data_IF_708843066508
#
_entry.id   IF_708843066508
#
_cell.length_a   1.000
_cell.length_b   1.000
_cell.length_c   1.000
_cell.angle_alpha   90.00
_cell.angle_beta   90.00
_cell.angle_gamma   90.00
#
_symmetry.space_group_name_H-M   'P 1'
#
loop_
_entity.id
_entity.type
_entity.pdbx_description
1 polymer ?
#
# COMPACT_ATOMS: atom_id res chain seq x y z
N UNK A 1 13.92 0.70 -10.69
CA UNK A 1 13.30 0.66 -9.66
C UNK A 1 12.20 -0.74 -10.34
N UNK A 2 12.16 -1.94 -10.19
CA UNK A 2 11.48 -2.41 -11.05
C UNK A 2 11.48 -4.06 -10.23
N UNK A 3 12.13 -4.07 -8.79
CA UNK A 3 11.81 -5.33 -8.03
C UNK A 3 10.77 -5.63 -7.54
N UNK A 4 10.05 -4.67 -7.04
CA UNK A 4 8.84 -5.14 -5.99
C UNK A 4 7.57 -5.88 -6.67
N UNK A 5 7.34 -6.84 -6.66
CA UNK A 5 6.24 -7.49 -7.38
C UNK A 5 5.15 -7.03 -6.34
N UNK A 6 3.95 -6.51 -7.70
CA UNK A 6 2.30 -6.12 -7.03
C UNK A 6 1.69 -7.10 -5.81
N UNK A 7 2.01 -8.09 -5.90
CA UNK A 7 1.11 -9.17 -5.04
C UNK A 7 1.79 -9.02 -3.83
N UNK A 8 3.60 -8.39 -3.72
CA UNK A 8 4.62 -8.22 -2.29
C UNK A 8 3.66 -6.63 -2.00
N UNK A 9 3.89 -6.15 -2.94
CA UNK A 9 3.48 -4.32 -1.89
C UNK A 9 1.30 -4.45 -1.55
N UNK A 10 0.61 -5.56 -2.42
CA UNK A 10 -0.41 -5.20 -1.63
C UNK A 10 -0.06 -6.24 -0.25
N UNK A 11 0.15 -7.09 -0.21
CA UNK A 11 0.45 -7.74 1.04
C UNK A 11 0.94 -6.80 2.02
N UNK A 12 1.89 -5.84 1.91
CA UNK A 12 2.74 -4.75 2.76
C UNK A 12 1.71 -4.02 2.97
N UNK A 13 0.94 -2.88 2.18
CA UNK A 13 -0.71 -2.16 2.25
C UNK A 13 -1.32 -3.08 2.86
N UNK A 14 -2.14 -3.77 2.84
CA UNK A 14 -2.72 -4.88 3.75
C UNK A 14 -2.19 -5.32 5.59
N UNK A 15 -0.78 -5.31 5.60
CA UNK A 15 -0.29 -5.22 6.99
C UNK A 15 -0.58 -4.34 7.45
N UNK A 16 -0.04 -3.16 6.99
CA UNK A 16 -0.10 -1.77 7.05
C UNK A 16 -1.14 -1.02 7.44
N UNK A 17 -2.09 -1.08 6.91
CA UNK A 17 -3.58 -0.75 7.21
C UNK A 17 -4.69 -1.51 7.96
N UNK A 18 -3.89 -3.01 8.13
CA UNK A 18 -4.42 -3.67 9.34
C UNK A 18 -3.97 -2.61 10.52
N UNK A 19 -1.97 -2.84 10.78
CA UNK A 19 -2.00 -2.66 11.40
C UNK A 19 -2.34 -0.93 12.57
N UNK A 20 -2.44 -0.29 11.17
CA UNK A 20 -2.77 1.55 11.55
C UNK A 20 -4.65 1.51 11.37
N UNK A 21 -5.65 1.12 11.40
CA UNK A 21 -7.09 1.22 11.34
C UNK A 21 -7.33 -0.08 12.81
N UNK A 22 -6.06 -0.52 13.79
CA UNK A 22 -6.21 -1.10 14.61
C UNK A 22 -5.82 -0.18 15.95
N UNK A 23 -4.88 0.88 15.36
CA UNK A 23 -4.65 2.12 16.38
C UNK A 23 -5.77 3.07 16.34
N UNK A 24 -6.33 2.89 15.47
CA UNK A 24 -7.28 3.88 14.83
C UNK A 24 -8.95 3.68 15.20
N UNK A 25 -8.95 2.29 15.24
CA UNK A 25 -10.57 1.88 15.58
C UNK A 25 -10.92 1.61 14.11
N UNK A 26 -10.31 1.34 13.04
CA UNK A 26 -10.73 2.06 11.53
C UNK A 26 -10.24 0.86 10.40
N UNK A 27 -9.94 -0.49 11.55
CA UNK A 27 -8.98 -1.36 10.30
C UNK A 27 -9.92 -1.63 9.33
N UNK A 28 -11.28 -1.79 9.33
CA UNK A 28 -12.64 -2.55 8.03
C UNK A 28 -11.79 -1.35 7.29
N UNK A 29 -12.33 -0.18 7.04
CA UNK A 29 -12.38 1.06 6.38
C UNK A 29 -10.38 1.00 5.88
N UNK A 30 -9.76 1.15 6.26
CA UNK A 30 -8.67 1.28 5.92
C UNK A 30 -7.80 0.28 4.81
N UNK A 31 -8.14 -1.14 5.56
CA UNK A 31 -8.49 -2.14 4.78
C UNK A 31 -9.16 -2.34 3.73
N UNK A 32 -10.45 -1.55 3.23
CA UNK A 32 -11.10 -1.79 2.31
C UNK A 32 -10.66 -0.69 0.93
N UNK A 33 -9.95 0.34 1.68
CA UNK A 33 -9.29 1.18 0.53
C UNK A 33 -8.40 0.60 -0.08
N UNK A 34 -7.66 0.19 0.77
CA UNK A 34 -6.19 -0.98 -0.06
C UNK A 34 -6.92 -1.40 -1.12
N UNK A 35 -7.74 -2.70 -0.76
CA UNK A 35 -8.96 -3.34 -1.74
C UNK A 35 -8.82 -2.84 -2.84
N UNK A 36 -9.82 -1.58 -2.43
CA UNK A 36 -10.53 -1.44 -3.95
C UNK A 36 -9.62 -0.31 -4.41
N UNK A 37 -8.29 0.16 -4.34
CA UNK A 37 -7.19 0.78 -5.17
C UNK A 37 -7.04 -0.07 -6.07
N UNK A 38 -6.16 -1.13 -5.16
CA UNK A 38 -5.73 -2.28 -6.15
C UNK A 38 -6.95 -3.23 -7.00
N UNK A 39 -7.69 -3.37 -6.68
CA UNK A 39 -9.02 -3.71 -7.69
C UNK A 39 -9.34 -2.32 -9.00
N UNK A 40 -9.17 -1.46 -8.46
CA UNK A 40 -9.86 -0.27 -9.29
C UNK A 40 -9.01 -0.51 -10.83
N UNK A 41 -7.55 -0.81 -10.18
CA UNK A 41 -5.86 -0.44 -11.07
C UNK A 41 -5.46 -1.97 -11.35
N UNK A 42 -6.32 -2.68 -11.49
CA UNK A 42 -6.76 -4.68 -11.54
C UNK A 42 -5.88 -4.71 -13.33
N UNK A 43 -6.76 -4.24 -13.99
CA UNK A 43 -6.83 -4.00 -15.46
C UNK A 43 -5.86 -3.05 -16.08
N UNK A 44 -5.20 -2.36 -15.05
CA UNK A 44 -4.30 -0.52 -15.74
C UNK A 44 -2.79 -1.71 -16.51
N UNK A 45 -2.87 -0.94 -17.62
CA UNK A 45 -1.84 -1.55 -18.92
C UNK A 45 -0.76 -0.30 -18.87
N UNK A 46 -1.33 0.66 -18.62
CA UNK A 46 0.14 2.01 -18.78
C UNK A 46 0.97 2.08 -18.05
N UNK A 47 2.56 1.45 -18.41
CA UNK A 47 3.29 1.09 -17.83
C UNK A 47 3.50 2.60 -16.62
N UNK A 48 3.66 3.46 -17.32
CA UNK A 48 4.15 4.87 -16.78
C UNK A 48 3.17 4.86 -15.02
N UNK A 49 1.78 5.17 -15.58
CA UNK A 49 1.01 4.93 -14.07
C UNK A 49 0.80 3.92 -13.78
N UNK A 50 1.21 3.27 -13.85
CA UNK A 50 1.83 1.53 -13.01
C UNK A 50 2.80 1.89 -12.00
N UNK A 51 3.80 2.13 -12.97
CA UNK A 51 5.39 3.01 -12.40
C UNK A 51 4.76 3.59 -11.30
N UNK A 52 4.03 4.84 -11.18
CA UNK A 52 3.70 6.19 -10.67
C UNK A 52 2.88 5.36 -9.12
N UNK A 53 1.77 4.73 -9.31
CA UNK A 53 1.29 3.79 -8.21
C UNK A 53 1.81 3.11 -7.48
N UNK A 54 3.07 2.34 -8.45
CA UNK A 54 3.75 1.39 -7.08
C UNK A 54 4.95 2.68 -6.26
N UNK A 55 5.48 3.71 -6.93
CA UNK A 55 6.56 4.32 -6.46
C UNK A 55 5.30 5.01 -5.13
N UNK A 56 4.18 5.71 -5.32
CA UNK A 56 3.11 6.12 -4.42
C UNK A 56 3.37 5.61 -3.27
N UNK A 57 2.29 3.86 -3.37
CA UNK A 57 2.65 3.10 -2.64
C UNK A 57 3.81 2.46 -1.51
N UNK A 58 5.11 2.32 -2.42
CA UNK A 58 5.99 2.58 -2.20
C UNK A 58 6.62 4.01 -0.78
N UNK A 59 6.29 4.94 -1.24
CA UNK A 59 7.04 5.95 -0.36
C UNK A 59 5.98 6.35 0.60
N UNK A 60 4.54 5.92 0.48
CA UNK A 60 3.96 6.00 1.34
C UNK A 60 3.76 5.01 2.74
N UNK A 61 4.41 3.23 2.81
CA UNK A 61 4.84 2.36 3.40
C UNK A 61 6.58 2.94 4.23
N UNK A 62 7.67 3.61 2.94
CA UNK A 62 9.07 4.00 3.55
C UNK A 62 8.30 5.17 4.49
N UNK A 63 7.92 6.11 4.41
CA UNK A 63 7.16 6.85 5.43
C UNK A 63 6.91 6.70 7.01
N UNK A 64 6.00 6.05 6.79
CA UNK A 64 5.25 5.39 8.28
C UNK A 64 6.46 4.52 8.58
N UNK A 65 6.99 3.34 7.95
CA UNK A 65 8.34 2.32 8.60
C UNK A 65 8.92 3.42 9.49
N UNK A 66 9.85 4.12 8.74
CA UNK A 66 10.58 5.47 9.60
C UNK A 66 9.98 5.61 10.58
N UNK A 67 8.87 5.91 11.08
CA UNK A 67 8.02 6.32 12.43
C UNK A 67 8.39 5.11 13.17
N UNK A 68 8.85 4.23 12.72
CA UNK A 68 8.79 2.51 13.50
C UNK A 68 9.82 2.11 14.16
N UNK A 69 11.38 2.83 13.08
CA UNK A 69 12.27 1.96 13.54
C UNK A 69 13.51 3.30 15.08
N UNK A 70 12.17 4.15 15.75
CA UNK A 70 12.78 4.98 16.55
C UNK A 70 11.54 4.37 17.94
N UNK A 71 11.04 3.26 17.52
CA UNK A 71 10.27 2.32 19.10
C UNK A 71 11.29 1.39 19.49
#
# INVERSE_FOLDING_TARGET
MDRVPVKKLYRDCMFFAKFFGKQHGNEKVYMGQVRQQFKANMHEADKDKIKEQKEAAIRLLQDNCRSFRGL
#
